data_IF_249048087864
#
_entry.id   IF_249048087864
#
_cell.length_a   1.000
_cell.length_b   1.000
_cell.length_c   1.000
_cell.angle_alpha   90.00
_cell.angle_beta   90.00
_cell.angle_gamma   90.00
#
_symmetry.space_group_name_H-M   'P 1'
#
loop_
_entity.id
_entity.type
_entity.pdbx_description
1 polymer ?
#
# COMPACT_ATOMS: atom_id res chain seq x y z
N UNK A 1 21.74 -3.55 12.22
CA UNK A 1 21.30 -2.92 10.88
C UNK A 1 19.67 -3.70 10.37
N UNK A 2 19.19 -2.97 11.29
CA UNK A 2 17.26 -3.81 10.25
C UNK A 2 17.58 -2.82 8.91
N UNK A 3 17.65 -4.05 7.88
CA UNK A 3 17.25 -3.73 6.63
C UNK A 3 15.68 -3.09 6.87
N UNK A 4 15.56 -1.56 5.74
CA UNK A 4 14.03 -1.81 5.11
C UNK A 4 13.61 -3.11 4.56
N UNK A 5 12.51 -3.05 5.16
CA UNK A 5 11.11 -4.08 4.97
C UNK A 5 10.80 -3.62 3.25
N UNK A 6 11.18 -4.25 2.65
CA UNK A 6 10.83 -3.64 1.32
C UNK A 6 10.14 -4.93 0.23
N UNK A 7 9.43 -4.86 -0.47
CA UNK A 7 8.40 -5.83 -0.86
C UNK A 7 8.43 -5.35 -2.79
N UNK A 8 9.83 -6.11 -2.77
CA UNK A 8 10.34 -5.70 -4.22
C UNK A 8 10.31 -7.29 -4.64
N UNK A 9 10.69 -7.75 -6.10
CA UNK A 9 10.63 -8.79 -6.79
C UNK A 9 11.77 -9.69 -6.46
N UNK A 10 12.70 -9.50 -6.16
CA UNK A 10 14.14 -9.65 -5.82
C UNK A 10 14.41 -9.83 -4.04
N UNK A 11 13.62 -9.61 -3.32
CA UNK A 11 13.36 -9.42 -2.18
C UNK A 11 13.07 -10.73 -1.68
N UNK A 12 13.49 -11.93 -1.44
CA UNK A 12 13.03 -13.48 -0.32
C UNK A 12 12.99 -13.19 1.07
N UNK A 13 12.90 -12.34 1.73
CA UNK A 13 12.39 -11.53 3.52
C UNK A 13 11.21 -12.02 3.73
N UNK A 14 10.67 -12.90 4.50
CA UNK A 14 9.59 -13.34 4.73
C UNK A 14 9.18 -12.77 5.90
N UNK A 15 7.82 -12.34 5.75
CA UNK A 15 7.21 -11.46 6.79
C UNK A 15 7.18 -12.32 8.06
N UNK A 16 7.39 -11.50 9.38
CA UNK A 16 7.65 -12.34 10.55
C UNK A 16 6.71 -11.07 11.92
N UNK A 17 5.95 -11.65 12.56
CA UNK A 17 5.35 -10.99 13.68
C UNK A 17 6.01 -9.91 14.16
N UNK A 18 5.17 -8.54 14.14
CA UNK A 18 5.50 -7.96 14.99
C UNK A 18 5.74 -6.80 13.79
N UNK A 19 6.40 -7.20 12.38
CA UNK A 19 6.39 -6.26 11.11
C UNK A 19 5.07 -5.21 11.23
N UNK A 20 5.68 -4.40 10.48
CA UNK A 20 4.88 -3.13 10.25
C UNK A 20 5.01 -2.92 8.85
N UNK A 21 3.92 -3.63 7.69
CA UNK A 21 4.42 -2.90 6.00
C UNK A 21 3.69 -2.27 5.90
N UNK A 22 4.14 -1.16 4.59
CA UNK A 22 2.48 -0.57 3.41
C UNK A 22 2.59 -1.37 2.48
N UNK A 23 1.06 -1.45 2.35
CA UNK A 23 0.61 -1.86 0.59
C UNK A 23 -0.17 -0.80 -0.08
N UNK A 24 0.83 -0.15 -0.93
CA UNK A 24 1.10 1.03 -1.84
C UNK A 24 0.71 1.04 -2.97
N UNK A 25 0.17 0.58 -3.38
CA UNK A 25 0.66 -0.24 -5.39
C UNK A 25 0.11 1.62 -5.95
N UNK A 26 1.14 1.78 -6.94
CA UNK A 26 1.24 2.92 -7.79
C UNK A 26 1.46 2.24 -9.55
N UNK A 27 0.50 3.27 -9.81
CA UNK A 27 0.34 3.02 -11.38
C UNK A 27 0.81 4.60 -12.07
N UNK A 28 1.41 5.18 -13.11
CA UNK A 28 1.46 6.53 -13.64
C UNK A 28 1.25 6.23 -15.29
N UNK A 29 0.31 7.28 -15.49
CA UNK A 29 0.28 7.09 -17.07
C UNK A 29 0.54 8.18 -17.32
N UNK A 30 1.51 8.79 -18.61
CA UNK A 30 2.04 9.30 -19.14
C UNK A 30 1.22 10.72 -19.62
N UNK A 31 1.98 12.16 -18.94
CA UNK A 31 0.94 12.89 -20.07
C UNK A 31 0.77 12.99 -21.30
N UNK A 32 -0.50 13.54 -21.78
CA UNK A 32 -1.08 13.27 -23.11
C UNK A 32 -2.08 12.00 -23.87
N UNK A 33 -1.61 10.55 -22.58
CA UNK A 33 -2.65 9.46 -22.91
C UNK A 33 -3.92 9.48 -21.83
N UNK A 34 -4.93 8.81 -22.68
CA UNK A 34 -6.49 9.10 -21.61
C UNK A 34 -6.02 8.44 -20.20
N UNK A 35 -5.91 8.68 -19.30
CA UNK A 35 -6.43 8.96 -17.71
C UNK A 35 -4.40 9.29 -17.28
N UNK A 36 -4.09 10.45 -18.01
CA UNK A 36 -3.32 10.84 -17.71
C UNK A 36 -3.28 11.30 -16.36
N UNK A 37 -2.06 10.74 -15.35
CA UNK A 37 -1.56 11.14 -13.86
C UNK A 37 -1.35 9.90 -12.95
N UNK A 38 -1.28 10.07 -11.67
CA UNK A 38 -0.50 9.30 -11.40
C UNK A 38 -1.87 8.41 -9.90
N UNK A 39 -1.96 7.51 -10.04
CA UNK A 39 -3.38 6.37 -9.19
C UNK A 39 -2.23 5.90 -8.10
N UNK A 40 -2.30 6.29 -6.56
CA UNK A 40 -2.23 5.06 -5.62
C UNK A 40 -2.84 5.58 -4.47
N UNK A 41 -2.86 4.23 -3.45
CA UNK A 41 -3.37 4.20 -2.32
C UNK A 41 -2.45 3.91 -1.50
N UNK A 42 -2.77 4.01 -0.33
CA UNK A 42 -1.58 3.27 0.37
C UNK A 42 -2.07 2.83 1.96
N UNK A 43 -1.75 1.82 2.28
CA UNK A 43 -2.41 1.24 3.73
C UNK A 43 -1.70 0.53 4.41
N UNK A 44 -1.34 0.67 5.75
CA UNK A 44 -0.40 0.12 6.85
C UNK A 44 -1.23 -1.29 7.59
N UNK A 45 -0.32 -2.12 7.22
CA UNK A 45 -0.65 -3.50 7.85
C UNK A 45 0.43 -3.86 9.19
N UNK A 46 -0.37 -4.54 9.99
CA UNK A 46 0.18 -4.97 10.92
C UNK A 46 0.43 -6.79 11.07
N UNK A 47 1.57 -7.38 10.93
CA UNK A 47 1.69 -8.67 11.34
C UNK A 47 1.35 -9.10 12.65
N UNK A 48 0.71 -10.06 13.04
CA UNK A 48 0.31 -10.10 14.43
C UNK A 48 0.87 -11.64 14.77
N UNK A 49 1.27 -12.00 15.93
CA UNK A 49 1.50 -13.52 16.61
C UNK A 49 1.17 -14.44 15.95
N UNK A 50 -0.39 -14.34 15.44
CA UNK A 50 -1.31 -15.72 15.35
C UNK A 50 -1.44 -15.32 13.99
N UNK A 51 -0.78 -14.83 13.27
CA UNK A 51 -0.74 -14.79 11.99
C UNK A 51 -1.52 -14.42 11.10
N UNK A 52 -2.91 -13.42 11.71
CA UNK A 52 -3.26 -12.53 11.14
C UNK A 52 -2.65 -11.26 10.67
N UNK A 53 -3.31 -10.31 9.82
CA UNK A 53 -2.69 -9.10 9.33
C UNK A 53 -3.99 -8.09 9.45
N UNK A 54 -3.50 -7.03 10.60
CA UNK A 54 -4.63 -6.19 10.63
C UNK A 54 -4.08 -4.58 9.74
N UNK A 55 -5.40 -3.97 9.01
CA UNK A 55 -4.98 -2.88 8.32
C UNK A 55 -5.79 -1.83 9.54
N UNK A 56 -4.64 -0.58 9.69
CA UNK A 56 -4.70 0.34 10.44
C UNK A 56 -4.86 1.83 9.86
N UNK A 57 -4.87 1.49 8.74
CA UNK A 57 -5.43 3.08 7.93
C UNK A 57 -6.72 3.59 7.96
N UNK A 58 -7.49 2.98 8.02
CA UNK A 58 -9.17 2.96 8.74
C UNK A 58 -10.00 4.46 8.04
N UNK A 59 -9.40 4.98 6.59
CA UNK A 59 -10.00 6.21 5.99
C UNK A 59 -10.46 5.24 4.85
N UNK A 60 -11.36 5.60 4.15
CA UNK A 60 -11.52 4.77 2.97
C UNK A 60 -10.95 5.22 1.52
N UNK A 61 -10.78 4.22 0.68
CA UNK A 61 -10.57 4.57 -0.53
C UNK A 61 -11.13 4.31 -1.86
N UNK A 62 -10.54 4.77 -2.88
CA UNK A 62 -11.97 3.94 -4.24
C UNK A 62 -12.38 4.94 -4.72
N UNK A 63 -12.89 5.27 -5.53
CA UNK A 63 -13.57 6.28 -6.42
C UNK A 63 -15.43 6.46 -5.61
N UNK A 64 -15.85 5.50 -5.25
CA UNK A 64 -17.10 5.38 -3.82
C UNK A 64 -16.56 6.21 -2.69
N UNK A 65 -16.14 6.78 -2.46
CA UNK A 65 -16.09 7.74 -1.35
C UNK A 65 -14.74 9.02 -1.47
N UNK A 66 -14.13 9.01 -2.63
CA UNK A 66 -13.19 9.46 -2.85
C UNK A 66 -13.20 10.79 -4.15
N UNK A 67 -14.93 11.02 -4.59
CA UNK A 67 -15.19 11.91 -5.28
C UNK A 67 -15.67 13.09 -4.74
N UNK A 68 -15.03 14.04 -4.74
CA UNK A 68 -15.07 15.27 -3.84
C UNK A 68 -15.91 15.86 -4.60
N UNK A 69 -16.96 16.38 -4.33
CA UNK A 69 -18.12 17.69 -4.57
C UNK A 69 -17.22 19.12 -4.16
N UNK A 70 -17.63 19.94 -5.73
CA UNK A 70 -17.13 21.43 -5.56
C UNK A 70 -18.25 22.11 -4.92
#
# INVERSE_FOLDING_TARGET
MLTDLELREDIDTVLEPGMVVSMEPMVTIPEGEPGAGGYREHDILVINDDGTVDDITGFPFGPEHNIFKK
#
